data_IF_344560995926
#
_entry.id   IF_344560995926
#
_cell.length_a   1.000
_cell.length_b   1.000
_cell.length_c   1.000
_cell.angle_alpha   90.00
_cell.angle_beta   90.00
_cell.angle_gamma   90.00
#
_symmetry.space_group_name_H-M   'P 1'
#
loop_
_entity.id
_entity.type
_entity.pdbx_description
1 polymer ?
#
# COMPACT_ATOMS: atom_id res chain seq x y z
N UNK A 1 49.72 -32.12 -30.54
CA UNK A 1 48.65 -32.81 -31.43
C UNK A 1 47.91 -33.82 -31.03
N UNK A 2 46.34 -32.90 -30.97
CA UNK A 2 45.06 -33.40 -30.06
C UNK A 2 45.49 -33.92 -28.24
N UNK A 3 44.22 -32.83 -27.54
CA UNK A 3 42.72 -32.88 -27.65
C UNK A 3 42.13 -34.57 -27.25
N UNK A 4 41.86 -34.70 -26.47
CA UNK A 4 40.75 -34.21 -25.49
C UNK A 4 40.30 -35.15 -23.92
N UNK A 5 40.11 -35.35 -23.23
CA UNK A 5 38.30 -35.36 -22.93
C UNK A 5 38.52 -35.66 -21.35
N UNK A 6 38.40 -34.65 -20.47
CA UNK A 6 38.11 -34.91 -18.99
C UNK A 6 36.42 -35.26 -18.75
N UNK A 7 36.33 -36.52 -18.09
CA UNK A 7 35.15 -36.67 -17.86
C UNK A 7 34.65 -36.25 -16.65
N UNK A 8 33.80 -35.55 -16.48
CA UNK A 8 33.39 -34.95 -15.06
C UNK A 8 32.12 -36.29 -14.55
N UNK A 9 32.79 -36.32 -13.09
CA UNK A 9 32.10 -37.30 -12.46
C UNK A 9 30.18 -36.31 -11.96
N UNK A 10 29.29 -37.10 -11.96
CA UNK A 10 27.64 -36.28 -11.72
C UNK A 10 27.88 -36.21 -10.42
N UNK A 11 27.91 -34.90 -9.86
CA UNK A 11 27.37 -34.46 -8.33
C UNK A 11 26.29 -34.57 -8.33
N UNK A 12 25.99 -35.51 -6.81
CA UNK A 12 25.06 -35.89 -6.62
C UNK A 12 24.07 -34.40 -5.86
N UNK A 13 23.24 -33.98 -7.29
CA UNK A 13 21.86 -32.60 -6.33
C UNK A 13 21.33 -32.88 -5.28
N UNK A 14 21.92 -32.70 -4.37
CA UNK A 14 21.01 -32.49 -3.02
C UNK A 14 20.16 -31.11 -3.20
N UNK A 15 19.03 -31.48 -3.85
CA UNK A 15 18.14 -30.26 -4.11
C UNK A 15 17.18 -30.83 -2.96
N UNK A 16 17.85 -30.19 -1.83
CA UNK A 16 17.40 -29.63 -0.51
C UNK A 16 17.40 -27.85 -1.24
N UNK A 17 15.95 -27.82 -2.05
CA UNK A 17 15.77 -26.24 -2.40
C UNK A 17 15.53 -25.73 -1.03
N UNK A 18 16.00 -24.87 -0.20
CA UNK A 18 15.45 -24.11 1.00
C UNK A 18 14.18 -22.88 0.14
N UNK A 19 12.91 -22.98 1.01
CA UNK A 19 12.08 -22.10 0.08
C UNK A 19 13.00 -20.68 0.15
N UNK A 20 12.83 -19.89 -1.10
CA UNK A 20 13.59 -18.42 -1.23
C UNK A 20 12.42 -17.81 -0.50
N UNK A 21 12.23 -17.42 0.57
CA UNK A 21 11.57 -16.60 1.50
C UNK A 21 10.98 -15.17 1.17
N UNK A 22 12.30 -14.65 0.69
CA UNK A 22 12.66 -13.58 0.08
C UNK A 22 12.24 -13.13 -1.29
N UNK A 23 11.63 -14.11 -2.37
CA UNK A 23 10.91 -13.73 -3.43
C UNK A 23 9.70 -14.43 -3.82
N UNK A 24 8.92 -14.59 -2.53
CA UNK A 24 7.38 -15.26 -2.24
C UNK A 24 6.43 -14.12 -2.79
N UNK A 25 5.25 -14.34 -3.78
CA UNK A 25 4.67 -13.23 -4.15
C UNK A 25 3.94 -12.91 -2.95
N UNK A 26 3.70 -12.11 -2.15
CA UNK A 26 2.81 -11.78 -1.25
C UNK A 26 1.61 -11.54 -1.71
N UNK A 27 0.42 -12.76 -1.63
CA UNK A 27 -1.14 -12.57 -1.39
C UNK A 27 -1.70 -11.82 -0.49
N UNK A 28 -1.67 -10.64 -0.10
CA UNK A 28 -1.69 -10.65 1.34
C UNK A 28 -3.21 -10.52 2.07
N UNK A 29 -4.12 -10.75 0.84
CA UNK A 29 -5.53 -10.55 1.11
C UNK A 29 -6.16 -8.99 1.47
N UNK A 30 -5.36 -7.90 0.86
CA UNK A 30 -5.39 -6.48 1.40
C UNK A 30 -6.85 -6.10 0.71
N UNK A 31 -7.18 -5.36 1.37
CA UNK A 31 -8.01 -4.61 1.02
C UNK A 31 -8.34 -2.92 1.68
N UNK A 32 -7.45 -1.72 1.01
CA UNK A 32 -7.21 -0.82 1.06
C UNK A 32 -8.14 0.62 0.58
N UNK A 33 -8.47 1.30 1.00
CA UNK A 33 -9.56 2.61 0.78
C UNK A 33 -9.69 3.92 1.40
N UNK A 34 -9.57 4.53 -0.17
CA UNK A 34 -9.51 6.16 1.11
C UNK A 34 -10.24 7.06 0.08
N UNK A 35 -11.78 8.24 0.54
CA UNK A 35 -12.13 8.79 0.54
C UNK A 35 -12.20 10.14 0.35
N UNK A 36 -12.00 10.52 -0.57
CA UNK A 36 -12.10 12.63 -0.13
C UNK A 36 -13.96 13.07 0.49
N UNK A 37 -14.03 13.93 1.01
CA UNK A 37 -14.82 14.53 1.22
C UNK A 37 -15.18 15.68 1.98
N UNK A 38 -16.14 16.90 2.13
CA UNK A 38 -15.79 18.12 2.12
C UNK A 38 -15.25 18.36 3.87
N UNK A 39 -14.36 18.85 3.93
CA UNK A 39 -14.00 19.00 5.53
C UNK A 39 -12.51 17.73 5.50
N UNK A 40 -12.44 16.97 4.92
CA UNK A 40 -11.30 15.81 5.09
C UNK A 40 -11.58 14.73 4.53
N UNK A 41 -10.78 13.26 5.24
CA UNK A 41 -10.66 12.23 4.10
C UNK A 41 -10.72 11.02 5.16
N UNK A 42 -11.52 10.08 4.31
CA UNK A 42 -12.21 8.64 5.39
C UNK A 42 -10.98 7.54 4.78
N UNK A 43 -10.18 7.27 5.47
CA UNK A 43 -9.51 5.79 4.95
C UNK A 43 -9.94 5.13 5.88
N UNK A 44 -9.93 3.51 5.26
CA UNK A 44 -10.51 2.27 5.66
C UNK A 44 -8.95 1.18 5.03
N UNK A 45 -9.23 0.06 5.99
CA UNK A 45 -8.07 -0.84 5.23
C UNK A 45 -8.57 -2.15 6.25
N UNK A 46 -8.76 -3.46 5.67
CA UNK A 46 -8.63 -4.65 6.34
C UNK A 46 -7.72 -5.06 7.16
N UNK A 47 -7.85 -5.57 8.32
CA UNK A 47 -6.45 -6.43 9.06
C UNK A 47 -5.93 -7.52 9.16
N UNK A 48 -6.36 -8.44 7.82
CA UNK A 48 -5.84 -9.36 7.62
C UNK A 48 -4.62 -9.48 6.73
N UNK A 49 -3.95 -10.34 7.42
CA UNK A 49 -2.76 -10.71 6.99
C UNK A 49 -1.98 -12.20 6.87
N UNK A 50 -2.01 -12.45 5.40
CA UNK A 50 -1.76 -13.80 4.70
C UNK A 50 -0.44 -14.11 4.25
N UNK A 51 0.42 -15.16 4.22
CA UNK A 51 1.58 -15.78 3.44
C UNK A 51 0.85 -17.30 3.00
N UNK A 52 0.47 -17.00 1.73
CA UNK A 52 -0.28 -18.13 1.40
C UNK A 52 -1.40 -18.15 1.55
N UNK A 53 -1.73 -19.67 1.76
CA UNK A 53 -3.10 -20.00 2.09
C UNK A 53 -2.79 -19.82 4.04
N UNK A 54 -1.95 -19.33 4.39
CA UNK A 54 -1.63 -19.40 5.74
C UNK A 54 -2.06 -17.94 6.73
N UNK A 55 -2.52 -17.42 7.30
CA UNK A 55 -3.23 -16.55 8.37
C UNK A 55 -2.12 -15.86 8.83
N UNK A 56 -1.08 -15.02 8.89
CA UNK A 56 -0.11 -14.91 9.54
C UNK A 56 -0.37 -13.69 10.64
N UNK A 57 -1.48 -13.19 10.59
CA UNK A 57 -1.66 -12.07 11.74
C UNK A 57 -3.34 -11.34 11.31
N UNK A 58 -3.88 -11.67 12.03
CA UNK A 58 -5.67 -11.23 12.01
C UNK A 58 -6.02 -9.29 12.17
N UNK A 59 -5.10 -9.15 12.93
CA UNK A 59 -5.27 -7.81 13.80
C UNK A 59 -4.23 -6.75 13.23
N UNK A 60 -3.83 -6.59 11.84
CA UNK A 60 -2.14 -6.43 11.31
C UNK A 60 -2.64 -4.92 11.45
N UNK A 61 -1.98 -3.57 11.74
CA UNK A 61 -2.63 -1.94 11.22
C UNK A 61 -2.05 -1.80 10.16
N UNK A 62 -2.67 -1.63 9.02
CA UNK A 62 -1.97 -1.03 7.79
C UNK A 62 -2.49 0.31 7.13
N UNK A 63 -2.89 0.92 8.64
CA UNK A 63 -2.97 2.69 8.55
C UNK A 63 -1.75 3.06 9.47
N UNK A 64 -0.52 3.59 8.53
CA UNK A 64 0.60 3.79 9.55
C UNK A 64 -0.12 5.87 9.26
N UNK A 65 0.46 6.11 10.70
CA UNK A 65 0.54 7.65 10.87
C UNK A 65 1.87 7.98 10.23
N UNK A 66 1.99 8.99 9.15
CA UNK A 66 3.29 9.68 8.43
C UNK A 66 3.36 10.93 9.68
N UNK A 67 2.40 12.16 9.48
CA UNK A 67 2.39 12.90 10.15
C UNK A 67 1.16 13.15 11.36
N UNK A 68 1.01 14.23 11.87
CA UNK A 68 -0.27 14.25 12.67
C UNK A 68 -1.70 14.63 12.13
N UNK A 69 -1.85 14.89 10.52
CA UNK A 69 -2.88 15.00 9.48
C UNK A 69 -2.65 14.59 8.32
N UNK A 70 -1.51 13.32 8.19
CA UNK A 70 -1.22 12.53 7.43
C UNK A 70 -1.45 11.04 7.48
N UNK A 71 -1.78 10.16 6.76
CA UNK A 71 -1.67 8.48 6.89
C UNK A 71 -1.53 8.21 5.34
N UNK A 72 -0.72 7.34 5.55
CA UNK A 72 -0.26 6.00 4.82
C UNK A 72 -1.10 4.93 4.91
N UNK A 73 -2.05 4.06 3.61
CA UNK A 73 -2.32 2.86 3.59
C UNK A 73 -1.37 1.98 3.19
N UNK A 74 -1.30 0.76 3.70
CA UNK A 74 0.11 -0.08 3.31
C UNK A 74 -0.67 -1.42 2.58
N UNK A 75 -0.17 -1.33 1.06
CA UNK A 75 -0.66 -2.81 0.65
C UNK A 75 0.62 -3.28 -0.01
N UNK A 76 0.99 -4.43 -0.38
CA UNK A 76 2.40 -5.48 -0.56
C UNK A 76 2.77 -5.48 -0.16
N UNK A 77 4.31 -5.99 0.00
CA UNK A 77 5.18 -6.66 0.67
C UNK A 77 5.21 -5.70 2.36
N UNK A 78 4.65 -6.55 3.23
CA UNK A 78 4.62 -5.99 4.75
C UNK A 78 6.12 -5.61 5.01
N UNK A 79 7.05 -5.62 4.50
CA UNK A 79 8.70 -5.26 4.84
C UNK A 79 8.90 -3.76 4.02
N UNK A 80 8.59 -4.34 3.00
CA UNK A 80 8.73 -2.88 2.15
C UNK A 80 7.78 -1.78 2.23
N UNK A 81 6.62 -1.70 2.56
CA UNK A 81 5.90 -1.40 2.81
C UNK A 81 5.99 -0.64 4.20
N UNK A 82 6.28 -1.11 4.80
CA UNK A 82 6.68 -0.74 6.77
C UNK A 82 8.56 0.30 6.17
N UNK A 83 9.04 -0.27 5.82
CA UNK A 83 10.29 0.48 5.49
C UNK A 83 10.22 1.82 4.93
N UNK A 84 9.54 2.01 3.52
CA UNK A 84 9.27 3.10 3.27
C UNK A 84 8.33 4.21 3.67
N UNK A 85 7.41 4.05 4.90
CA UNK A 85 6.96 4.17 5.69
C UNK A 85 7.29 4.74 6.48
N UNK A 86 8.35 4.61 7.07
CA UNK A 86 9.51 4.82 8.46
C UNK A 86 10.37 5.79 7.65
N UNK A 87 10.75 5.42 6.43
CA UNK A 87 11.62 6.57 6.48
C UNK A 87 11.01 7.74 5.54
N UNK A 88 9.93 8.03 5.05
CA UNK A 88 8.98 8.93 4.44
C UNK A 88 8.31 9.48 5.98
N UNK A 89 8.10 9.06 7.36
CA UNK A 89 7.73 9.78 8.40
C UNK A 89 8.93 10.64 8.86
N UNK A 90 10.17 9.91 8.81
CA UNK A 90 11.27 10.62 9.27
C UNK A 90 11.66 11.67 8.61
N UNK A 91 11.66 11.73 6.73
CA UNK A 91 12.11 13.11 6.33
C UNK A 91 10.72 14.27 6.65
N UNK A 92 9.73 13.64 6.04
CA UNK A 92 8.60 14.31 6.16
C UNK A 92 8.94 15.35 7.59
N UNK A 93 8.94 14.38 9.15
CA UNK A 93 8.71 15.42 10.41
C UNK A 93 10.10 16.14 10.42
N UNK A 94 11.26 15.56 9.50
CA UNK A 94 12.48 16.65 9.46
C UNK A 94 12.19 17.78 8.53
N UNK A 95 11.64 17.45 7.69
CA UNK A 95 11.37 18.69 6.60
C UNK A 95 10.57 19.69 7.38
N UNK A 96 9.15 19.66 8.31
CA UNK A 96 8.31 19.93 8.73
C UNK A 96 9.01 20.85 10.42
N UNK A 97 9.84 20.39 10.79
CA UNK A 97 10.65 20.84 11.80
C UNK A 97 11.71 21.87 11.05
N UNK A 98 12.18 22.04 9.73
CA UNK A 98 13.40 22.86 9.68
C UNK A 98 12.29 23.84 8.87
N UNK A 99 10.92 23.94 8.13
CA UNK A 99 10.22 25.09 8.03
C UNK A 99 9.10 25.69 9.18
N UNK A 100 9.52 24.92 10.18
CA UNK A 100 8.19 25.32 11.39
C UNK A 100 6.86 25.55 10.73
N UNK A 101 6.45 24.65 10.17
CA UNK A 101 5.30 24.17 9.57
C UNK A 101 4.70 23.14 9.15
N UNK A 102 3.35 23.25 9.43
CA UNK A 102 2.92 21.98 9.06
C UNK A 102 2.86 21.46 7.83
N UNK A 103 3.24 19.91 7.24
CA UNK A 103 3.72 19.58 5.71
C UNK A 103 2.38 19.54 4.89
N UNK A 104 2.46 19.60 3.78
CA UNK A 104 1.28 19.31 2.62
C UNK A 104 1.51 17.92 2.33
N UNK A 105 -0.27 17.34 1.84
CA UNK A 105 -0.33 16.06 1.77
C UNK A 105 0.41 15.97 0.22
N UNK A 106 0.66 16.57 -0.39
CA UNK A 106 1.15 16.66 -1.86
C UNK A 106 2.78 16.32 -1.25
N UNK A 107 3.54 16.91 -0.31
CA UNK A 107 4.74 16.64 0.12
C UNK A 107 5.18 15.45 0.41
N UNK A 108 4.04 14.69 1.05
CA UNK A 108 4.40 13.22 1.39
C UNK A 108 4.06 12.57 0.17
N UNK A 109 3.48 12.30 -0.50
CA UNK A 109 3.10 11.79 -1.61
C UNK A 109 3.98 12.18 -2.81
N UNK A 110 4.84 13.33 -2.50
CA UNK A 110 6.50 13.17 -3.14
C UNK A 110 6.50 12.37 -3.06
N UNK A 111 7.42 12.31 -1.50
CA UNK A 111 8.52 11.43 -0.93
C UNK A 111 8.23 10.19 -1.08
N UNK A 112 6.81 9.51 -1.49
CA UNK A 112 5.87 8.03 -1.31
C UNK A 112 6.73 7.93 -2.81
N UNK A 113 6.48 8.78 -3.90
CA UNK A 113 6.49 8.66 -5.09
C UNK A 113 8.33 8.68 -5.80
N UNK A 114 9.15 8.84 -4.72
CA UNK A 114 10.42 8.93 -5.22
C UNK A 114 11.32 8.00 -4.71
N UNK A 115 10.51 7.30 -3.66
CA UNK A 115 11.26 6.07 -2.89
C UNK A 115 10.66 4.56 -3.90
N UNK A 116 9.52 4.85 -3.77
CA UNK A 116 8.19 3.57 -5.03
C UNK A 116 9.21 3.55 -6.50
N UNK A 117 9.67 4.76 -6.90
CA UNK A 117 9.81 4.92 -8.00
C UNK A 117 11.34 4.55 -8.50
N UNK A 118 12.22 4.92 -7.08
CA UNK A 118 13.78 4.13 -6.96
C UNK A 118 14.29 3.39 -7.18
N UNK A 119 13.33 2.25 -6.23
CA UNK A 119 13.48 1.17 -5.60
C UNK A 119 12.32 0.18 -6.44
N UNK A 120 11.68 0.30 -7.56
CA UNK A 120 10.60 0.24 -8.51
C UNK A 120 11.09 -1.61 -8.61
N UNK A 121 11.98 -1.87 -8.83
CA UNK A 121 12.65 -3.46 -9.27
C UNK A 121 12.84 -4.14 -7.85
N UNK A 122 13.00 -3.56 -6.75
CA UNK A 122 12.96 -4.31 -5.81
C UNK A 122 11.97 -4.46 -4.65
N UNK A 123 11.20 -3.38 -4.86
CA UNK A 123 10.38 -2.81 -3.68
C UNK A 123 8.86 -3.04 -4.38
N UNK A 124 7.93 -3.97 -3.57
CA UNK A 124 6.82 -4.28 -4.09
C UNK A 124 5.70 -3.80 -3.10
N UNK A 125 5.35 -2.35 -3.43
CA UNK A 125 4.49 -1.30 -2.97
C UNK A 125 3.87 -0.45 -3.58
N UNK A 126 1.97 -0.70 -2.80
CA UNK A 126 1.05 0.13 -3.09
C UNK A 126 0.61 0.60 -1.90
N UNK A 127 0.73 1.95 -2.04
CA UNK A 127 0.65 3.21 -1.16
C UNK A 127 -1.03 4.15 -1.56
N UNK A 128 -1.30 4.44 -0.58
CA UNK A 128 -2.51 5.40 -0.86
C UNK A 128 -2.36 6.24 0.28
N UNK A 129 -1.91 7.08 -0.07
CA UNK A 129 -1.97 8.12 1.11
C UNK A 129 -2.97 9.26 0.74
N UNK A 130 -3.22 9.56 2.35
CA UNK A 130 -4.40 10.54 2.24
C UNK A 130 -4.24 11.19 3.42
N UNK A 131 -4.20 12.57 3.37
CA UNK A 131 -4.91 13.91 4.51
C UNK A 131 -5.33 14.89 3.92
N UNK A 132 -5.27 15.45 5.74
CA UNK A 132 -5.55 16.85 5.13
C UNK A 132 -4.48 18.19 4.90
N UNK A 133 -4.56 19.02 4.45
CA UNK A 133 -3.89 20.02 4.64
C UNK A 133 -4.48 21.77 4.54
N UNK A 134 -3.89 22.45 5.26
CA UNK A 134 -4.93 23.79 4.79
C UNK A 134 -4.79 24.72 3.35
N UNK A 135 -4.38 24.56 2.51
CA UNK A 135 -4.35 24.76 1.55
C UNK A 135 -5.28 24.02 0.36
N UNK A 136 -5.13 22.91 0.31
CA UNK A 136 -6.19 22.20 -0.55
C UNK A 136 -7.36 21.18 -0.02
N UNK A 137 -7.49 21.37 1.77
CA UNK A 137 -8.42 20.21 2.18
C UNK A 137 -7.66 19.10 2.07
N UNK A 138 -8.96 18.23 2.09
CA UNK A 138 -8.53 17.06 2.29
C UNK A 138 -8.07 16.26 0.91
N UNK A 139 -7.12 15.47 0.92
CA UNK A 139 -6.53 14.67 -0.41
C UNK A 139 -6.39 13.20 -0.15
N UNK A 140 -6.54 12.81 -1.35
CA UNK A 140 -6.26 11.43 -1.80
C UNK A 140 -5.42 11.55 -2.80
N UNK A 141 -4.09 10.64 -2.72
CA UNK A 141 -3.14 10.26 -3.58
C UNK A 141 -2.81 8.60 -3.61
N UNK A 142 -2.87 8.43 -4.92
CA UNK A 142 -2.54 6.48 -4.99
C UNK A 142 -0.87 6.89 -5.48
N UNK A 143 -0.55 6.16 -4.96
CA UNK A 143 0.94 5.39 -5.64
C UNK A 143 1.11 4.08 -5.86
N UNK A 144 0.77 3.71 -7.03
CA UNK A 144 0.79 2.25 -7.01
C UNK A 144 2.24 1.90 -7.44
N UNK A 145 2.40 0.41 -7.16
CA UNK A 145 3.57 -0.16 -8.04
C UNK A 145 3.98 0.56 -9.19
N UNK A 146 5.20 0.87 -9.77
CA UNK A 146 6.04 1.87 -10.84
C UNK A 146 6.14 3.24 -10.16
N UNK A 147 5.86 3.77 -9.09
CA UNK A 147 6.17 5.23 -8.90
C UNK A 147 5.70 6.28 -9.09
N UNK A 148 3.95 6.03 -10.06
CA UNK A 148 3.55 7.21 -10.71
C UNK A 148 2.79 7.57 -9.22
N UNK A 149 2.12 8.89 -8.87
CA UNK A 149 1.44 9.86 -8.39
C UNK A 149 0.38 10.37 -8.80
N UNK A 150 -0.86 10.28 -8.26
CA UNK A 150 -1.98 10.59 -9.44
C UNK A 150 -3.15 10.84 -8.27
N UNK A 151 -3.78 12.03 -7.98
CA UNK A 151 -4.97 12.75 -7.09
C UNK A 151 -6.12 11.61 -7.59
N UNK A 152 -6.82 11.33 -7.09
CA UNK A 152 -8.31 10.62 -7.30
C UNK A 152 -9.39 11.31 -6.00
N UNK A 153 -10.57 11.82 -6.14
CA UNK A 153 -11.54 11.89 -4.86
C UNK A 153 -11.62 10.47 -3.81
N UNK A 154 -11.34 9.33 -4.48
CA UNK A 154 -11.52 8.00 -3.62
C UNK A 154 -10.68 7.09 -4.78
N UNK A 155 -9.54 6.31 -3.93
CA UNK A 155 -8.61 5.08 -4.28
C UNK A 155 -9.01 3.81 -3.52
N UNK A 156 -8.83 3.06 -4.53
CA UNK A 156 -8.43 1.61 -3.99
C UNK A 156 -7.59 0.99 -4.02
N UNK A 157 -6.65 -0.06 -3.48
CA UNK A 157 -6.21 -0.88 -3.42
C UNK A 157 -5.96 -1.98 -3.06
N UNK A 158 -4.57 -2.75 -3.38
CA UNK A 158 -4.70 -3.77 -2.39
C UNK A 158 -5.28 -5.33 -3.52
N UNK A 159 -5.02 -6.17 -2.90
CA UNK A 159 -5.55 -7.84 -4.16
C UNK A 159 -6.98 -7.80 -3.69
N UNK A 160 -7.45 -7.37 -2.87
CA UNK A 160 -9.32 -7.50 -2.43
C UNK A 160 -9.73 -6.47 -3.49
N UNK A 161 -9.00 -5.36 -4.03
CA UNK A 161 -9.70 -3.56 -4.61
C UNK A 161 -10.45 -4.25 -6.11
N UNK A 162 -9.93 -5.07 -6.65
CA UNK A 162 -10.12 -6.07 -8.09
C UNK A 162 -11.84 -6.25 -7.92
N UNK A 163 -12.19 -6.88 -6.42
CA UNK A 163 -13.56 -7.28 -6.97
C UNK A 163 -14.43 -6.36 -5.99
N UNK A 164 -14.30 -5.32 -6.00
CA UNK A 164 -14.88 -4.29 -5.06
C UNK A 164 -15.43 -2.49 -6.33
N UNK A 165 -14.75 -3.38 -7.27
CA UNK A 165 -14.34 -1.67 -8.13
C UNK A 165 -15.89 -1.81 -8.88
N UNK A 166 -16.83 -2.47 -9.25
CA UNK A 166 -18.04 -2.77 -9.52
C UNK A 166 -18.96 -2.04 -8.56
N UNK A 167 -18.37 -2.34 -7.49
CA UNK A 167 -19.48 -1.95 -6.14
C UNK A 167 -18.98 -0.01 -6.05
N UNK A 168 -17.64 0.15 -6.20
CA UNK A 168 -17.60 1.64 -5.75
C UNK A 168 -17.71 2.46 -6.69
N UNK A 169 -17.79 2.03 -7.96
CA UNK A 169 -18.36 3.00 -9.16
C UNK A 169 -19.62 3.20 -8.95
N UNK A 170 -20.70 1.84 -8.85
CA UNK A 170 -22.16 2.17 -8.69
C UNK A 170 -22.65 3.38 -7.51
N UNK A 171 -21.55 2.93 -6.34
CA UNK A 171 -21.98 3.55 -5.16
C UNK A 171 -21.63 4.99 -4.81
N UNK A 172 -20.52 5.45 -5.26
CA UNK A 172 -20.08 6.91 -5.42
C UNK A 172 -20.60 7.80 -5.77
N UNK A 173 -20.51 9.12 -5.01
CA UNK A 173 -21.67 10.04 -5.41
C UNK A 173 -20.41 11.27 -5.14
N UNK A 174 -19.97 12.05 -5.96
CA UNK A 174 -20.01 13.28 -5.25
C UNK A 174 -19.95 13.98 -4.29
N UNK A 175 -19.25 14.82 -3.51
CA UNK A 175 -20.00 15.67 -2.12
C UNK A 175 -21.02 14.80 -1.33
N UNK A 176 -20.54 13.24 -1.01
CA UNK A 176 -21.07 12.76 0.30
C UNK A 176 -20.30 13.36 1.78
N UNK A 177 -21.40 13.56 2.23
CA UNK A 177 -21.01 13.36 3.98
C UNK A 177 -20.10 12.38 4.49
N UNK A 178 -19.53 13.04 5.71
CA UNK A 178 -18.53 12.25 6.62
C UNK A 178 -19.22 11.15 6.82
N UNK A 179 -20.45 10.42 7.54
CA UNK A 179 -20.96 9.97 7.89
C UNK A 179 -21.33 8.58 6.32
N UNK A 180 -21.69 9.13 5.34
CA UNK A 180 -22.15 8.41 3.62
C UNK A 180 -20.96 7.97 3.58
N UNK A 181 -19.40 8.61 3.66
CA UNK A 181 -18.17 8.29 3.86
C UNK A 181 -18.09 6.88 4.38
N UNK A 182 -18.46 7.20 5.69
CA UNK A 182 -18.05 5.99 6.64
C UNK A 182 -19.08 4.78 6.19
N UNK A 183 -19.93 4.76 5.96
CA UNK A 183 -21.26 3.83 5.75
C UNK A 183 -20.40 3.06 4.27
N UNK A 184 -19.77 4.26 3.11
CA UNK A 184 -19.65 3.08 2.34
C UNK A 184 -18.18 2.91 2.18
N UNK A 185 -17.18 3.33 3.49
CA UNK A 185 -16.05 2.63 3.36
C UNK A 185 -16.13 1.23 4.06
N UNK A 186 -17.05 1.56 4.55
CA UNK A 186 -17.34 -0.24 5.54
C UNK A 186 -17.91 -0.80 4.50
N UNK A 187 -19.06 -0.76 4.12
CA UNK A 187 -19.74 -1.48 2.86
C UNK A 187 -18.45 -2.08 1.97
N UNK A 188 -17.54 -1.23 1.10
CA UNK A 188 -16.61 -1.37 0.61
C UNK A 188 -15.54 -2.43 0.97
N UNK A 189 -14.92 -2.44 2.36
CA UNK A 189 -14.00 -3.11 2.96
C UNK A 189 -14.93 -4.66 3.57
N UNK A 190 -16.20 -4.59 3.68
CA UNK A 190 -16.52 -5.90 4.02
C UNK A 190 -17.23 -6.52 3.07
N UNK A 191 -16.89 -6.30 1.70
CA UNK A 191 -17.35 -6.49 0.73
C UNK A 191 -16.14 -7.79 0.29
N UNK A 192 -15.03 -6.82 0.16
CA UNK A 192 -13.60 -6.72 -0.14
C UNK A 192 -13.27 -8.16 0.48
N UNK A 193 -13.32 -8.24 1.91
CA UNK A 193 -13.29 -9.56 2.72
C UNK A 193 -13.74 -10.59 2.57
N UNK A 194 -15.25 -10.38 2.21
CA UNK A 194 -16.00 -11.72 2.16
C UNK A 194 -15.62 -12.53 0.83
N UNK A 195 -15.24 -11.60 -0.42
CA UNK A 195 -14.65 -12.31 -1.63
C UNK A 195 -13.38 -12.88 -1.68
N UNK A 196 -12.47 -12.22 -0.70
CA UNK A 196 -11.17 -12.58 -0.28
C UNK A 196 -10.83 -14.35 -0.19
N UNK A 197 -12.04 -15.10 0.52
CA UNK A 197 -12.18 -16.23 1.11
C UNK A 197 -11.92 -16.17 2.53
N UNK A 198 -12.79 -17.32 3.20
CA UNK A 198 -12.71 -17.39 4.49
C UNK A 198 -11.90 -18.06 4.70
#
# INVERSE_FOLDING_TARGET
MAMTGSAALPSLGLAGGCPDWTHQAESTGTTIMAVEFEGGVVIGADSRTTTGSYIANRVTDKLTQIHDRIFCCRSGSAADTQAIADAVAYQLGFHSIELDQQPLVHTAASLFKEMCYRYREDLTAGILVAGWDRLKGGQVYSVPMGGMMVRQPFSIGGSGSSYIYGFVDVSYKPGMSKEECLTFTANALALGLQLLGT
#
